data_IF_422526560677
#
_entry.id   IF_422526560677
#
_cell.length_a   1.000
_cell.length_b   1.000
_cell.length_c   1.000
_cell.angle_alpha   90.00
_cell.angle_beta   90.00
_cell.angle_gamma   90.00
#
_symmetry.space_group_name_H-M   'P 1'
#
loop_
_entity.id
_entity.type
_entity.pdbx_description
1 polymer ?
#
# COMPACT_ATOMS: atom_id res chain seq x y z
N UNK A 1 -15.62 12.89 16.90
CA UNK A 1 -15.65 12.79 14.97
C UNK A 1 -15.21 11.85 14.61
N UNK A 2 -15.79 11.60 12.96
CA UNK A 2 -15.47 10.05 12.56
C UNK A 2 -13.97 10.41 12.24
N UNK A 3 -13.13 9.80 12.23
CA UNK A 3 -11.67 9.68 11.53
C UNK A 3 -11.71 9.79 9.90
N UNK A 4 -10.86 11.02 9.70
CA UNK A 4 -11.12 10.85 8.47
C UNK A 4 -9.69 10.31 7.55
N UNK A 5 -9.84 9.12 6.51
CA UNK A 5 -8.31 8.22 5.84
C UNK A 5 -8.58 8.30 4.61
N UNK A 6 -6.81 8.91 4.39
CA UNK A 6 -6.15 9.09 3.00
C UNK A 6 -6.31 7.70 2.30
N UNK A 7 -7.24 6.79 1.40
CA UNK A 7 -6.90 5.86 0.99
C UNK A 7 -5.92 6.32 -0.38
N UNK A 8 -4.82 5.89 -0.73
CA UNK A 8 -3.99 6.01 -1.59
C UNK A 8 -3.93 5.43 -2.99
N UNK A 9 -4.65 5.13 -3.79
CA UNK A 9 -4.46 4.02 -4.97
C UNK A 9 -3.65 4.26 -6.12
N UNK A 10 -3.17 3.24 -6.92
CA UNK A 10 -2.20 2.99 -8.21
C UNK A 10 -2.47 2.63 -9.35
N UNK A 11 -3.75 2.27 -9.57
CA UNK A 11 -4.82 2.04 -10.29
C UNK A 11 -5.84 1.04 -10.36
N UNK A 12 -6.24 -0.28 -11.11
CA UNK A 12 -7.51 -1.12 -10.67
C UNK A 12 -6.91 -2.15 -11.76
N UNK A 13 -6.50 -3.20 -10.91
CA UNK A 13 -5.54 -4.53 -10.67
C UNK A 13 -4.42 -5.42 -10.43
N UNK A 14 -4.63 -6.02 -10.25
CA UNK A 14 -2.69 -6.66 -9.33
C UNK A 14 -1.63 -6.40 -10.28
N UNK A 15 -1.43 -6.37 -11.17
CA UNK A 15 -0.66 -6.28 -12.07
C UNK A 15 0.04 -4.78 -12.40
N UNK A 16 -0.61 -4.36 -12.61
CA UNK A 16 -1.00 -2.57 -12.89
C UNK A 16 -1.33 -1.62 -12.77
N UNK A 17 -1.91 -1.96 -11.37
CA UNK A 17 -2.81 -1.41 -10.71
C UNK A 17 -2.58 -1.43 -8.82
N UNK A 18 -3.74 -1.21 -7.90
CA UNK A 18 -3.90 -1.11 -6.88
C UNK A 18 -4.65 -2.39 -6.72
N UNK A 19 -4.28 -3.52 -6.07
CA UNK A 19 -4.50 -5.14 -5.76
C UNK A 19 -6.48 -5.05 -5.17
N UNK A 20 -7.23 -5.31 -5.86
CA UNK A 20 -8.64 -4.93 -5.70
C UNK A 20 -9.40 -5.74 -4.56
N UNK A 21 -9.10 -6.49 -4.20
CA UNK A 21 -9.33 -7.17 -3.13
C UNK A 21 -8.76 -6.51 -1.66
N UNK A 22 -7.54 -6.26 -1.26
CA UNK A 22 -6.60 -5.18 -0.75
C UNK A 22 -7.65 -4.10 -0.10
N UNK A 23 -7.61 -3.16 -1.79
CA UNK A 23 -8.46 -1.93 -2.03
C UNK A 23 -9.44 -2.06 -1.20
N UNK A 24 -10.63 -2.95 -1.44
CA UNK A 24 -11.84 -3.21 -1.10
C UNK A 24 -11.70 -3.66 0.52
N UNK A 25 -11.24 -4.24 0.97
CA UNK A 25 -10.75 -4.48 2.20
C UNK A 25 -10.63 -3.32 3.18
N UNK A 26 -9.45 -2.35 2.55
CA UNK A 26 -9.33 -1.08 3.57
C UNK A 26 -10.42 -0.45 3.42
N UNK A 27 -11.20 -0.69 2.60
CA UNK A 27 -12.55 0.57 2.27
C UNK A 27 -13.67 0.06 3.73
N UNK A 28 -13.89 -1.49 3.04
CA UNK A 28 -14.52 -2.39 4.52
C UNK A 28 -14.48 -2.16 5.66
N UNK A 29 -13.45 -2.27 6.04
CA UNK A 29 -12.78 -2.26 7.32
C UNK A 29 -12.97 -0.81 7.83
N UNK A 30 -12.62 0.55 6.73
CA UNK A 30 -12.49 2.09 7.64
C UNK A 30 -14.06 2.22 7.92
N UNK A 31 -14.84 1.61 6.86
CA UNK A 31 -15.99 1.90 7.04
C UNK A 31 -17.01 1.41 8.09
N UNK A 32 -16.43 -0.21 8.50
CA UNK A 32 -17.05 -1.19 9.70
C UNK A 32 -16.66 -0.34 11.12
N UNK A 33 -15.39 0.50 11.03
CA UNK A 33 -15.34 1.06 12.14
C UNK A 33 -15.31 2.29 12.15
N UNK A 34 -16.34 3.11 11.48
CA UNK A 34 -17.00 4.71 11.55
C UNK A 34 -15.95 5.19 10.86
N UNK A 35 -14.74 4.73 10.41
CA UNK A 35 -14.27 6.08 9.81
C UNK A 35 -14.31 6.70 8.57
N UNK A 36 -14.42 7.63 8.06
CA UNK A 36 -14.59 8.23 6.80
C UNK A 36 -13.21 7.69 5.24
N UNK A 37 -13.13 7.49 4.60
CA UNK A 37 -12.34 7.18 3.82
C UNK A 37 -12.41 8.78 2.50
N UNK A 38 -11.41 8.94 1.96
CA UNK A 38 -10.78 9.77 1.22
C UNK A 38 -10.16 9.44 0.46
N UNK A 39 -10.40 9.02 -0.86
CA UNK A 39 -9.78 8.08 -1.98
C UNK A 39 -8.98 9.18 -2.55
N UNK A 40 -7.66 8.66 -3.14
CA UNK A 40 -6.57 9.67 -4.05
C UNK A 40 -5.94 8.59 -5.28
N UNK A 41 -5.61 8.80 -5.92
CA UNK A 41 -4.58 8.48 -7.39
C UNK A 41 -3.66 9.97 -7.80
N UNK A 42 -2.61 9.23 -8.09
CA UNK A 42 -1.91 9.99 -9.17
C UNK A 42 -2.57 10.57 -10.34
N UNK A 43 -2.49 11.37 -11.29
CA UNK A 43 -3.12 11.82 -12.12
C UNK A 43 -2.21 11.57 -13.62
N UNK A 44 -1.72 10.33 -13.62
CA UNK A 44 -0.45 10.11 -14.45
C UNK A 44 -0.56 8.75 -15.70
N UNK A 45 -0.21 8.57 -16.62
CA UNK A 45 -0.39 6.96 -17.08
C UNK A 45 -0.07 5.94 -16.26
N UNK A 46 -0.80 4.74 -16.20
CA UNK A 46 0.48 3.24 -15.70
C UNK A 46 1.25 3.47 -16.39
N UNK A 47 2.59 2.73 -16.06
CA UNK A 47 3.66 2.20 -16.84
C UNK A 47 3.70 1.09 -17.71
N UNK A 48 2.60 0.22 -17.56
CA UNK A 48 1.88 -1.00 -18.38
C UNK A 48 0.43 -1.10 -18.18
N UNK A 49 -0.17 -1.26 -18.99
CA UNK A 49 -1.80 -2.02 -19.25
C UNK A 49 -1.36 -3.80 -19.31
N UNK A 50 -1.97 -4.52 -18.18
CA UNK A 50 -1.79 -5.68 -18.23
C UNK A 50 -2.89 -6.62 -18.40
N UNK A 51 -2.91 -7.26 -19.42
CA UNK A 51 -4.42 -8.46 -19.31
C UNK A 51 -3.46 -9.56 -18.48
N UNK A 52 -4.83 -9.71 -17.50
CA UNK A 52 -4.66 -10.26 -16.35
C UNK A 52 -4.63 -12.20 -16.57
N UNK A 53 -5.32 -12.05 -17.51
CA UNK A 53 -6.04 -13.35 -18.21
C UNK A 53 -4.69 -14.02 -18.85
N UNK A 54 -3.46 -13.61 -19.28
CA UNK A 54 -2.16 -13.88 -19.64
C UNK A 54 -1.19 -13.37 -18.92
N UNK A 55 -1.08 -12.85 -18.03
CA UNK A 55 -0.64 -12.20 -17.16
C UNK A 55 0.66 -11.17 -18.10
N UNK A 56 0.38 -10.52 -19.21
CA UNK A 56 1.43 -10.45 -20.38
C UNK A 56 1.06 -8.52 -20.21
N UNK A 57 2.15 -7.97 -20.79
CA UNK A 57 1.44 -6.80 -20.94
C UNK A 57 0.76 -6.23 -22.24
N UNK A 58 -0.26 -5.13 -22.71
CA UNK A 58 -0.78 -4.86 -24.03
C UNK A 58 -0.32 -3.47 -24.36
N UNK A 59 -0.56 -3.07 -25.39
CA UNK A 59 -0.35 -1.99 -26.13
C UNK A 59 -0.94 -0.51 -25.67
N UNK A 60 -2.06 -0.81 -24.89
CA UNK A 60 -3.21 -0.04 -24.69
C UNK A 60 -2.42 0.60 -23.48
N UNK A 61 -2.65 1.90 -23.50
CA UNK A 61 -2.44 2.94 -22.64
C UNK A 61 -3.93 3.12 -21.21
N UNK A 62 -3.50 3.64 -20.14
CA UNK A 62 -4.73 3.94 -18.75
C UNK A 62 -3.89 4.91 -18.43
N UNK A 63 -4.76 5.21 -17.89
CA UNK A 63 -4.30 6.33 -16.52
C UNK A 63 -4.97 6.39 -15.12
N UNK A 64 -3.83 6.09 -14.49
CA UNK A 64 -3.63 5.74 -13.22
C UNK A 64 -5.34 6.10 -11.70
N UNK A 65 -5.46 7.43 -12.04
CA UNK A 65 -6.35 8.27 -11.58
C UNK A 65 -7.86 7.56 -12.30
N UNK A 66 -7.77 7.70 -13.30
CA UNK A 66 -9.19 7.07 -13.87
C UNK A 66 -9.58 5.94 -13.60
N UNK A 67 -8.26 4.86 -13.92
CA UNK A 67 -8.43 3.59 -13.67
C UNK A 67 -9.00 3.48 -12.12
N UNK A 68 -8.12 4.02 -10.92
CA UNK A 68 -9.13 3.89 -9.71
C UNK A 68 -9.90 4.63 -9.34
N UNK A 69 -10.55 5.15 -10.03
CA UNK A 69 -11.62 5.51 -9.70
C UNK A 69 -13.09 4.39 -10.07
N UNK A 70 -12.96 3.28 -10.79
CA UNK A 70 -13.58 2.59 -10.61
C UNK A 70 -13.44 1.87 -9.09
N UNK A 71 -12.79 1.32 -8.56
CA UNK A 71 -12.68 0.83 -7.21
C UNK A 71 -13.49 2.21 -6.30
N UNK A 72 -13.12 3.38 -6.32
CA UNK A 72 -13.89 4.45 -5.85
C UNK A 72 -15.09 4.88 -6.59
N UNK A 73 -15.72 4.00 -6.84
CA UNK A 73 -17.06 4.68 -7.75
C UNK A 73 -17.40 5.96 -8.15
N UNK A 74 -16.58 6.38 -8.80
CA UNK A 74 -16.14 8.09 -8.69
C UNK A 74 -15.65 8.91 -7.68
N UNK A 75 -16.00 8.57 -6.65
CA UNK A 75 -15.34 9.92 -5.53
C UNK A 75 -13.86 9.61 -5.33
N UNK A 76 -12.98 10.16 -6.33
CA UNK A 76 -11.56 10.35 -6.33
C UNK A 76 -10.80 11.41 -6.38
N UNK A 77 -10.25 11.90 -5.73
CA UNK A 77 -9.49 12.73 -6.26
C UNK A 77 -8.36 12.80 -6.60
N UNK A 78 -8.07 13.82 -7.22
CA UNK A 78 -5.91 13.49 -7.25
C UNK A 78 -5.39 13.57 -6.31
N UNK A 79 -4.16 13.60 -6.78
CA UNK A 79 -3.26 12.83 -5.20
C UNK A 79 -2.73 14.55 -5.08
N UNK A 80 -2.69 14.99 -6.01
CA UNK A 80 -2.15 16.75 -5.82
C UNK A 80 -3.14 17.49 -5.01
N UNK A 81 -4.35 16.76 -4.99
CA UNK A 81 -5.18 17.55 -3.96
C UNK A 81 -5.55 17.13 -2.47
N UNK A 82 -4.29 16.78 -2.18
CA UNK A 82 -4.54 15.90 -0.86
C UNK A 82 -3.99 16.64 0.31
N UNK A 83 -4.94 17.39 1.19
CA UNK A 83 -4.36 18.39 2.07
C UNK A 83 -4.37 17.34 3.30
N UNK A 84 -2.83 16.97 3.73
CA UNK A 84 -2.42 16.51 4.98
C UNK A 84 -2.98 16.63 6.24
N UNK A 85 -3.70 18.10 6.53
CA UNK A 85 -3.75 18.66 7.74
C UNK A 85 -5.41 18.65 8.00
N UNK A 86 -6.60 18.18 7.09
CA UNK A 86 -7.50 17.87 6.84
C UNK A 86 -7.94 16.15 7.26
N UNK A 87 -6.95 15.41 7.34
CA UNK A 87 -7.08 13.69 8.02
C UNK A 87 -6.06 13.62 8.76
N UNK A 88 -6.66 12.15 9.08
CA UNK A 88 -5.98 11.81 10.92
C UNK A 88 -5.15 10.54 10.54
N UNK A 89 -5.25 10.04 9.05
CA UNK A 89 -4.14 8.80 8.68
C UNK A 89 -4.10 8.54 7.48
N UNK A 90 -3.06 8.15 6.59
CA UNK A 90 -2.96 7.40 5.25
C UNK A 90 -2.63 5.90 5.13
N UNK A 91 -3.55 5.43 4.24
CA UNK A 91 -3.07 3.79 4.10
C UNK A 91 -3.01 3.77 2.27
N UNK A 92 -2.18 2.79 2.05
CA UNK A 92 -1.46 2.53 0.41
C UNK A 92 -2.06 1.25 0.41
N UNK A 93 -2.88 0.23 -0.17
CA UNK A 93 -2.50 -0.61 -0.37
C UNK A 93 -1.92 -1.53 -1.34
N UNK A 94 -1.57 -2.63 -1.66
CA UNK A 94 -0.29 -3.06 -2.19
C UNK A 94 -1.33 -3.36 -3.66
N UNK A 95 -0.60 -4.21 -4.72
CA UNK A 95 -0.66 -4.58 -5.90
C UNK A 95 0.76 -4.01 -6.73
N UNK A 96 1.10 -4.59 -7.74
CA UNK A 96 1.97 -4.05 -8.43
C UNK A 96 2.06 -3.20 -9.10
N UNK A 97 0.95 -1.61 -8.99
CA UNK A 97 0.80 -0.20 -9.45
C UNK A 97 1.80 0.47 -8.14
N UNK A 98 1.78 -0.12 -7.44
CA UNK A 98 2.89 0.44 -6.29
C UNK A 98 3.87 0.75 -6.71
N UNK A 99 4.34 -0.79 -7.46
CA UNK A 99 6.37 -1.24 -7.87
C UNK A 99 6.29 -0.54 -9.11
N UNK A 100 5.49 -0.17 -9.68
CA UNK A 100 5.47 0.34 -11.08
C UNK A 100 5.64 2.22 -11.32
N UNK A 101 3.75 2.51 -10.72
CA UNK A 101 3.55 3.76 -10.89
C UNK A 101 3.86 4.81 -9.83
N UNK A 102 3.67 4.07 -8.01
CA UNK A 102 4.29 4.77 -7.52
C UNK A 102 5.25 5.02 -7.45
N UNK A 103 6.36 3.87 -7.52
CA UNK A 103 7.47 4.03 -7.37
C UNK A 103 8.35 3.35 -8.79
N UNK A 104 9.25 2.57 -8.66
CA UNK A 104 10.18 2.09 -10.00
C UNK A 104 10.94 0.50 -9.45
N UNK A 105 10.23 0.31 -7.98
CA UNK A 105 10.46 -1.14 -7.56
C UNK A 105 10.26 -2.14 -8.74
N UNK A 106 9.78 -2.19 -9.39
CA UNK A 106 9.04 -3.31 -10.08
C UNK A 106 10.28 -3.97 -10.99
N UNK A 107 11.10 -2.54 -10.94
CA UNK A 107 12.82 -2.59 -12.31
C UNK A 107 13.97 -2.46 -11.86
N UNK A 108 13.51 -1.68 -10.34
CA UNK A 108 14.99 -1.19 -9.67
C UNK A 108 15.05 -2.06 -8.12
N UNK A 109 14.03 -2.87 -7.57
CA UNK A 109 14.36 -3.15 -6.49
C UNK A 109 15.08 -2.24 -5.48
N UNK A 110 15.46 -2.43 -4.39
CA UNK A 110 16.44 -1.76 -3.74
C UNK A 110 16.71 0.36 -4.26
N UNK A 111 17.16 0.38 -5.39
CA UNK A 111 17.77 0.80 -5.75
C UNK A 111 16.58 2.04 -6.42
N UNK A 112 15.67 1.29 -6.09
CA UNK A 112 14.05 2.40 -7.25
C UNK A 112 14.26 4.08 -6.47
N UNK A 113 13.30 4.51 -7.05
CA UNK A 113 12.90 5.85 -6.44
C UNK A 113 11.79 5.82 -6.10
N UNK A 114 11.02 6.67 -5.43
CA UNK A 114 9.66 7.14 -5.38
C UNK A 114 9.06 8.36 -5.98
N UNK A 115 7.92 8.15 -6.95
CA UNK A 115 7.19 9.28 -7.01
C UNK A 115 7.33 10.37 -6.17
N UNK A 116 8.10 11.64 -6.61
CA UNK A 116 8.08 12.77 -5.50
C UNK A 116 6.78 13.32 -4.89
N UNK A 117 5.47 13.19 -5.68
CA UNK A 117 3.94 13.63 -5.24
C UNK A 117 3.78 12.25 -3.86
N UNK A 118 4.24 11.15 -3.85
CA UNK A 118 4.20 9.82 -3.13
C UNK A 118 4.70 10.19 -2.16
N UNK A 119 6.19 10.47 -2.21
CA UNK A 119 7.28 10.56 -1.24
C UNK A 119 6.68 11.81 -0.92
N UNK A 120 6.64 12.74 -1.08
CA UNK A 120 5.94 14.32 -0.24
C UNK A 120 4.56 14.40 0.68
N UNK A 121 3.91 13.00 0.27
CA UNK A 121 2.36 12.96 1.12
C UNK A 121 3.18 11.56 1.99
N UNK A 122 3.75 10.87 2.08
CA UNK A 122 4.76 9.83 3.16
C UNK A 122 5.23 10.52 4.01
N UNK A 123 5.91 11.48 4.03
CA UNK A 123 6.80 12.47 4.62
C UNK A 123 6.35 13.10 5.18
N UNK A 124 5.13 14.03 4.76
CA UNK A 124 4.39 14.90 5.66
C UNK A 124 3.20 14.27 6.71
N UNK A 125 2.65 12.98 5.92
CA UNK A 125 1.89 12.42 7.26
C UNK A 125 2.75 11.63 8.62
N UNK A 126 4.16 11.39 8.43
CA UNK A 126 5.14 10.93 9.10
C UNK A 126 5.53 12.30 9.87
N UNK A 127 5.87 14.08 9.31
CA UNK A 127 6.15 14.67 9.70
C UNK A 127 4.84 15.21 10.59
N UNK A 128 3.69 14.92 10.20
CA UNK A 128 2.69 15.60 11.22
C UNK A 128 2.09 14.41 12.36
N UNK A 129 3.36 13.50 12.36
CA UNK A 129 3.15 12.58 13.67
C UNK A 129 1.36 11.62 13.05
N UNK A 130 0.68 11.10 12.19
CA UNK A 130 0.21 10.48 11.38
C UNK A 130 0.70 9.24 10.92
N UNK A 131 -0.69 7.71 11.57
CA UNK A 131 0.15 6.82 11.47
C UNK A 131 -0.36 6.83 9.80
N UNK A 132 0.19 5.68 9.17
CA UNK A 132 0.64 5.15 7.95
C UNK A 132 0.26 3.50 7.92
N UNK A 133 -0.27 3.11 7.27
CA UNK A 133 -0.44 2.01 6.72
C UNK A 133 -0.45 1.45 5.64
N UNK A 134 0.62 0.51 5.43
CA UNK A 134 0.60 -0.32 4.02
C UNK A 134 0.99 -1.73 4.19
N UNK A 135 -0.14 -2.12 2.93
CA UNK A 135 -0.18 -4.02 2.76
C UNK A 135 -0.10 -4.43 1.71
N UNK A 136 1.12 -5.46 2.01
CA UNK A 136 1.48 -6.05 0.43
C UNK A 136 2.88 -5.76 0.23
N UNK A 137 3.00 -5.04 -1.00
CA UNK A 137 4.15 -4.54 -1.39
C UNK A 137 4.50 -2.94 -1.15
N UNK A 138 3.40 -2.12 -0.52
CA UNK A 138 3.60 -0.86 -0.27
C UNK A 138 4.57 -0.86 0.86
N UNK A 139 5.10 -1.74 2.08
CA UNK A 139 6.05 -1.51 2.80
C UNK A 139 7.47 -1.08 2.02
N UNK A 140 7.56 -1.38 0.76
CA UNK A 140 8.93 -0.89 0.05
C UNK A 140 9.01 0.75 0.38
N UNK A 141 8.00 1.38 -0.13
CA UNK A 141 7.63 2.79 -0.12
C UNK A 141 8.24 3.44 1.26
N UNK A 142 7.68 2.91 2.52
CA UNK A 142 8.73 3.63 3.85
C UNK A 142 9.71 2.88 3.73
N UNK A 143 10.21 2.16 3.46
CA UNK A 143 11.70 1.27 3.73
C UNK A 143 12.45 1.79 3.40
N UNK A 144 12.18 3.02 1.81
CA UNK A 144 13.20 4.06 1.05
C UNK A 144 13.31 5.28 1.97
N UNK A 145 12.08 5.54 2.41
CA UNK A 145 11.88 7.25 2.61
C UNK A 145 12.08 7.20 4.29
N UNK A 146 11.84 6.34 5.28
CA UNK A 146 12.44 6.20 6.82
C UNK A 146 13.08 4.94 7.14
N UNK A 147 14.69 5.61 6.81
CA UNK A 147 15.00 4.35 7.37
C UNK A 147 15.66 4.34 8.86
N UNK A 148 16.17 2.78 8.91
CA UNK A 148 15.65 2.53 10.62
C UNK A 148 13.86 2.22 10.61
N UNK A 149 12.81 2.05 9.94
CA UNK A 149 11.66 1.86 10.02
C UNK A 149 11.66 0.56 10.45
N UNK A 150 10.38 -0.22 10.98
CA UNK A 150 10.68 -2.01 11.44
C UNK A 150 8.69 -1.91 9.98
N UNK A 151 9.07 -3.15 9.30
CA UNK A 151 7.58 -3.67 8.63
C UNK A 151 7.47 -5.58 8.23
N UNK A 152 6.65 -5.18 8.20
CA UNK A 152 6.63 -6.78 7.46
C UNK A 152 6.05 -6.77 6.03
N UNK A 153 6.87 -7.49 5.10
CA UNK A 153 6.30 -7.95 3.66
C UNK A 153 5.97 -9.40 4.25
N UNK A 154 5.39 -10.15 5.43
CA UNK A 154 5.60 -11.32 5.20
C UNK A 154 6.77 -12.47 6.13
N UNK A 155 7.05 -13.20 5.20
CA UNK A 155 8.19 -13.99 5.92
C UNK A 155 9.50 -13.85 4.96
N UNK A 156 10.85 -13.81 5.58
CA UNK A 156 11.87 -14.19 5.21
C UNK A 156 12.44 -15.71 4.23
N UNK A 157 11.70 -16.59 4.72
CA UNK A 157 11.68 -17.50 4.00
C UNK A 157 10.61 -18.10 3.13
N UNK A 158 11.69 -18.45 1.56
CA UNK A 158 11.56 -18.81 0.40
C UNK A 158 10.55 -19.94 0.56
N UNK A 159 9.28 -19.98 0.14
CA UNK A 159 8.55 -21.47 0.07
C UNK A 159 7.77 -21.27 -0.43
N UNK A 160 6.53 -21.72 -0.55
CA UNK A 160 5.50 -22.18 -1.52
C UNK A 160 3.94 -21.26 -0.70
N UNK A 161 4.59 -21.17 0.30
CA UNK A 161 3.08 -20.36 1.02
C UNK A 161 3.75 -18.75 0.81
N UNK A 162 5.22 -18.37 0.84
CA UNK A 162 5.83 -17.31 0.66
C UNK A 162 6.65 -17.10 -0.29
N UNK A 163 6.06 -16.93 -1.51
CA UNK A 163 6.59 -16.79 -2.86
C UNK A 163 7.28 -15.87 -3.10
N UNK A 164 7.42 -14.36 -1.91
CA UNK A 164 8.15 -12.92 -2.35
C UNK A 164 8.91 -12.80 -1.33
N UNK A 165 9.38 -13.75 -0.51
CA UNK A 165 10.18 -13.78 0.84
C UNK A 165 11.56 -12.87 0.87
N UNK A 166 12.01 -12.90 -0.64
CA UNK A 166 13.51 -11.86 -1.16
C UNK A 166 13.03 -10.38 -0.99
N UNK A 167 11.86 -10.22 -0.43
CA UNK A 167 11.64 -8.71 -0.35
C UNK A 167 11.91 -8.19 0.94
N UNK A 168 12.00 -9.39 1.87
CA UNK A 168 12.32 -8.94 3.64
C UNK A 168 13.82 -9.10 3.21
N UNK A 169 14.62 -9.21 2.71
CA UNK A 169 16.23 -8.98 2.37
C UNK A 169 16.26 -7.61 1.95
N UNK A 170 15.52 -7.70 0.90
CA UNK A 170 15.98 -6.02 0.08
C UNK A 170 15.45 -5.00 1.54
N UNK A 171 14.71 -5.25 2.58
CA UNK A 171 13.90 -4.07 3.53
C UNK A 171 15.36 -3.65 4.51
N UNK A 172 16.24 -5.19 4.97
CA UNK A 172 17.09 -5.29 5.70
C UNK A 172 18.64 -4.34 5.15
N UNK A 173 18.48 -4.76 3.97
CA UNK A 173 19.69 -3.90 2.80
C UNK A 173 19.46 -2.12 2.70
N UNK A 174 18.04 -1.71 2.44
CA UNK A 174 17.50 -0.63 2.91
C UNK A 174 17.98 -0.16 4.64
N UNK A 175 18.55 -0.80 5.47
CA UNK A 175 19.06 -0.32 6.80
C UNK A 175 17.46 -0.37 7.44
N UNK A 176 16.23 -1.01 7.51
CA UNK A 176 15.07 -0.82 7.78
C UNK A 176 14.82 -2.20 8.60
N UNK A 177 14.52 -2.59 9.91
CA UNK A 177 14.06 -3.98 10.42
C UNK A 177 12.81 -5.03 9.51
N UNK A 178 13.02 -6.05 8.56
CA UNK A 178 12.39 -6.75 8.80
C UNK A 178 11.26 -7.91 10.14
N UNK A 179 10.25 -7.79 9.99
CA UNK A 179 9.86 -8.02 11.34
C UNK A 179 8.39 -9.27 10.66
N UNK A 180 9.00 -10.83 10.80
CA UNK A 180 8.42 -11.65 10.21
C UNK A 180 6.71 -11.49 10.86
N UNK A 181 5.70 -11.71 9.92
CA UNK A 181 4.15 -11.88 10.59
C UNK A 181 3.47 -12.97 9.78
N UNK A 182 2.80 -13.73 9.99
CA UNK A 182 1.50 -14.50 9.62
C UNK A 182 0.36 -13.36 8.55
N UNK A 183 -0.11 -14.06 7.96
CA UNK A 183 -1.25 -13.53 6.63
C UNK A 183 -2.03 -12.34 7.49
N UNK A 184 -2.59 -13.20 8.97
CA UNK A 184 -3.65 -12.51 9.59
C UNK A 184 -3.26 -11.61 10.58
N UNK A 185 -2.26 -11.59 10.29
CA UNK A 185 -1.59 -10.14 11.32
C UNK A 185 -0.70 -8.76 11.20
N UNK A 186 -0.86 -8.10 12.13
CA UNK A 186 -0.06 -6.42 11.65
C UNK A 186 0.69 -6.54 12.44
N UNK A 187 2.14 -5.38 12.11
CA UNK A 187 3.22 -5.23 12.36
C UNK A 187 2.79 -3.74 12.24
N UNK A 188 3.54 -3.19 14.02
CA UNK A 188 3.29 -1.92 14.25
C UNK A 188 4.54 -1.46 14.69
N UNK A 189 5.25 -0.77 13.85
CA UNK A 189 6.44 0.30 14.74
C UNK A 189 5.81 1.58 15.19
N UNK A 190 5.84 1.46 16.22
CA UNK A 190 4.98 2.29 17.45
C UNK A 190 6.04 3.71 17.15
N UNK A 191 7.41 3.74 17.02
CA UNK A 191 8.14 4.61 16.96
C UNK A 191 7.80 5.57 15.64
N UNK A 192 7.87 5.53 14.23
CA UNK A 192 7.63 5.83 13.16
C UNK A 192 5.94 5.69 12.95
N UNK A 193 4.95 5.07 13.41
CA UNK A 193 3.41 4.95 13.19
C UNK A 193 3.05 4.73 11.91
N UNK A 194 4.11 3.73 11.97
CA UNK A 194 3.35 2.21 10.40
C UNK A 194 3.15 1.34 11.25
N UNK A 195 1.97 1.10 10.30
CA UNK A 195 1.62 0.03 10.39
C UNK A 195 1.33 -0.69 9.26
N UNK A 196 1.95 -2.23 9.39
CA UNK A 196 2.20 -2.77 7.93
C UNK A 196 1.40 -4.24 8.16
N UNK A 197 1.04 -5.08 6.74
CA UNK A 197 1.05 -6.57 6.83
C UNK A 197 0.76 -6.94 5.15
N UNK A 198 1.25 -8.26 5.80
CA UNK A 198 1.35 -8.65 4.53
C UNK A 198 0.65 -9.13 3.13
N UNK A 199 -0.78 -9.51 3.78
CA UNK A 199 -1.61 -9.24 2.07
C UNK A 199 -1.49 -10.35 1.22
N UNK A 200 -1.73 -10.48 0.01
CA UNK A 200 -0.83 -11.22 -0.70
C UNK A 200 -0.18 -11.10 -0.93
N UNK A 201 1.52 -10.77 -0.45
CA UNK A 201 2.81 -11.31 -0.11
C UNK A 201 3.10 -12.44 0.01
N UNK A 202 1.76 -13.57 -0.16
CA UNK A 202 1.64 -15.21 0.58
C UNK A 202 0.28 -15.48 -0.29
N UNK A 203 0.51 -16.85 -0.34
CA UNK A 203 -0.54 -17.97 -0.71
C UNK A 203 -1.44 -18.01 0.42
N UNK A 204 -2.49 -17.75 0.55
CA UNK A 204 -3.69 -17.73 1.68
C UNK A 204 -5.12 -17.75 1.12
N UNK A 205 -6.08 -18.14 1.04
CA UNK A 205 -7.33 -18.05 1.49
C UNK A 205 -7.06 -16.62 1.48
N UNK A 206 -8.53 -15.95 0.80
CA UNK A 206 -8.46 -14.50 0.39
C UNK A 206 -9.12 -13.89 1.83
N UNK A 207 -10.25 -14.69 2.24
CA UNK A 207 -10.48 -14.40 3.83
C UNK A 207 -9.52 -14.11 4.97
N UNK A 208 -8.33 -14.78 5.18
CA UNK A 208 -7.20 -14.32 5.63
C UNK A 208 -6.43 -13.15 5.31
N UNK A 209 -6.59 -12.72 4.47
CA UNK A 209 -6.02 -11.89 3.33
C UNK A 209 -6.40 -10.80 4.02
N UNK A 210 -8.32 -10.52 3.74
CA UNK A 210 -9.15 -9.72 4.33
C UNK A 210 -9.26 -9.26 5.60
N UNK A 211 -8.88 -10.52 7.01
CA UNK A 211 -8.73 -10.40 7.96
C UNK A 211 -7.28 -9.26 8.23
N UNK A 212 -6.46 -10.35 8.08
CA UNK A 212 -5.16 -9.08 8.11
C UNK A 212 -5.20 -7.91 7.52
N UNK A 213 -5.65 -7.39 6.47
CA UNK A 213 -5.96 -5.95 6.41
C UNK A 213 -6.91 -5.18 7.06
N UNK A 214 -7.69 -6.07 8.03
CA UNK A 214 -8.97 -5.42 9.02
C UNK A 214 -8.30 -5.24 10.38
N UNK A 215 -7.17 -6.50 10.74
CA UNK A 215 -5.82 -5.59 11.56
C UNK A 215 -5.13 -4.41 11.66
N UNK A 216 -4.95 -4.39 9.97
CA UNK A 216 -3.78 -3.28 9.99
C UNK A 216 -4.64 -1.50 9.98
N UNK A 217 -6.18 -2.31 9.47
CA UNK A 217 -6.62 -0.93 9.72
C UNK A 217 -7.32 -0.59 11.16
N UNK A 218 -6.96 -1.57 12.21
CA UNK A 218 -8.20 -1.38 13.17
C UNK A 218 -6.34 -0.95 13.85
N UNK A 219 -4.81 -1.00 13.83
CA UNK A 219 -4.47 -1.04 14.36
C UNK A 219 -4.07 0.67 13.94
N UNK A 220 -4.05 1.26 12.71
CA UNK A 220 -3.75 2.67 12.04
C UNK A 220 -5.32 3.70 12.95
N UNK A 221 -6.27 2.99 12.95
CA UNK A 221 -7.03 3.84 13.35
C UNK A 221 -7.26 4.24 14.86
N UNK A 222 -6.82 3.44 15.94
CA UNK A 222 -5.98 2.90 17.07
C UNK A 222 -5.01 3.77 17.44
N UNK A 223 -4.20 4.29 16.29
CA UNK A 223 -3.40 5.24 16.44
C UNK A 223 -3.60 6.11 15.61
N UNK A 224 -4.55 6.68 15.47
CA UNK A 224 -5.03 8.02 14.88
C UNK A 224 -5.80 9.06 15.63
#
# INVERSE_FOLDING_TARGET
MAKRVAVVLAGCGVFDGSEIHEASAVLVHLSREGAQAEVFAPNIPQMHVVDHVKGQPTPEQRNVLVESARIARGNIKDLAMLDVKGLDALIIPGGFGVAKNLSTWATQGKNCSISKEVEGVLRAFHAAHKPIGLCCISPVLAAKIFPGCEVTVGHDTECEQWPYAKTAEAMKELGCRHVNSQVTEAHVDARNRLVTTSAFMCNAPIHHVHDGVGKMVQEVLRLA
#
